data_IF_086379989749
#
_entry.id   IF_086379989749
#
_cell.length_a   1.000
_cell.length_b   1.000
_cell.length_c   1.000
_cell.angle_alpha   90.00
_cell.angle_beta   90.00
_cell.angle_gamma   90.00
#
_symmetry.space_group_name_H-M   'P 1'
#
loop_
_entity.id
_entity.type
_entity.pdbx_description
1 polymer ?
#
# COMPACT_ATOMS: atom_id res chain seq x y z
N UNK A 1 25.85 40.24 10.12
CA UNK A 1 25.25 38.88 10.18
C UNK A 1 25.04 38.36 11.57
N UNK A 2 24.45 38.18 12.11
CA UNK A 2 24.69 37.40 14.23
C UNK A 2 23.37 36.89 14.45
N UNK A 3 22.95 35.69 14.58
CA UNK A 3 22.25 35.51 15.71
C UNK A 3 20.94 34.88 15.16
N UNK A 4 20.76 34.52 14.11
CA UNK A 4 19.77 33.56 13.42
C UNK A 4 20.21 31.76 13.45
N UNK A 5 20.98 31.46 14.00
CA UNK A 5 21.44 30.32 14.45
C UNK A 5 22.58 29.96 15.52
N UNK A 6 22.53 30.73 16.47
CA UNK A 6 23.26 30.69 18.07
C UNK A 6 22.66 29.66 18.54
N UNK A 7 23.72 28.83 19.51
CA UNK A 7 23.18 27.65 20.56
C UNK A 7 21.70 27.20 20.17
N UNK A 8 20.75 28.28 20.72
CA UNK A 8 19.46 27.60 20.82
C UNK A 8 18.99 27.91 19.41
N UNK A 9 19.19 28.10 18.32
CA UNK A 9 18.59 28.18 16.94
C UNK A 9 19.32 26.51 16.34
N UNK A 10 20.65 25.91 17.15
CA UNK A 10 20.96 24.99 16.58
C UNK A 10 20.39 23.16 17.35
N UNK A 11 19.73 24.28 18.89
CA UNK A 11 19.28 22.66 19.34
C UNK A 11 17.31 23.06 18.69
N UNK A 12 17.11 23.77 18.10
CA UNK A 12 15.59 23.77 17.55
C UNK A 12 15.39 23.27 16.38
N UNK A 13 17.04 23.11 15.29
CA UNK A 13 16.96 22.58 14.42
C UNK A 13 17.10 21.29 14.88
N UNK A 14 17.73 20.36 15.79
CA UNK A 14 17.72 19.10 16.20
C UNK A 14 16.54 18.89 16.49
N UNK A 15 15.94 19.69 17.38
CA UNK A 15 14.73 19.03 17.49
C UNK A 15 13.40 18.88 16.61
N UNK A 16 13.70 19.54 15.59
CA UNK A 16 12.78 19.48 14.36
C UNK A 16 13.02 18.57 13.74
N UNK A 17 14.39 18.15 13.29
CA UNK A 17 14.91 17.22 12.75
C UNK A 17 14.64 15.95 13.18
N UNK A 18 14.54 15.07 14.67
CA UNK A 18 14.69 14.24 15.35
C UNK A 18 12.75 14.35 15.34
N UNK A 19 11.97 15.15 15.46
CA UNK A 19 10.71 15.34 15.57
C UNK A 19 10.29 14.88 13.86
N UNK A 20 10.42 15.19 12.45
CA UNK A 20 10.39 14.91 11.15
C UNK A 20 10.84 13.34 11.01
N UNK A 21 12.08 13.06 11.43
CA UNK A 21 12.49 11.82 11.46
C UNK A 21 11.21 10.59 12.26
N UNK A 22 11.02 10.98 13.73
CA UNK A 22 9.89 10.58 14.06
C UNK A 22 8.26 10.29 13.45
N UNK A 23 8.09 11.14 13.09
CA UNK A 23 6.85 11.07 12.29
C UNK A 23 6.73 10.46 10.71
N UNK A 24 7.69 10.61 10.00
CA UNK A 24 8.75 9.48 8.79
C UNK A 24 8.60 8.42 9.45
N UNK A 25 9.09 7.85 10.19
CA UNK A 25 9.16 6.78 10.82
C UNK A 25 8.27 5.97 11.27
N UNK A 26 6.96 6.66 12.20
CA UNK A 26 5.73 6.19 12.50
C UNK A 26 5.13 5.52 11.33
N UNK A 27 4.89 6.98 10.08
CA UNK A 27 4.08 6.57 9.46
C UNK A 27 4.61 5.20 8.21
N UNK A 28 5.95 5.20 8.18
CA UNK A 28 6.18 4.58 7.11
C UNK A 28 6.39 3.13 7.55
N UNK A 29 6.29 2.65 9.01
CA UNK A 29 6.33 1.67 9.60
C UNK A 29 4.95 0.88 9.60
N UNK A 30 3.79 1.79 10.02
CA UNK A 30 2.33 2.02 9.63
C UNK A 30 1.93 1.28 8.40
N UNK A 31 2.71 1.91 7.23
CA UNK A 31 2.74 1.70 6.33
C UNK A 31 3.55 0.27 5.53
N UNK A 32 4.21 -0.20 6.22
CA UNK A 32 5.14 -1.65 5.55
C UNK A 32 4.07 -2.90 6.63
N UNK A 33 3.57 -2.18 8.11
CA UNK A 33 2.50 -3.14 9.13
C UNK A 33 1.26 -3.44 7.87
N UNK A 34 0.49 -2.45 7.47
CA UNK A 34 -0.28 -2.77 6.89
C UNK A 34 -0.07 -3.10 5.33
N UNK A 35 0.73 -2.98 4.48
CA UNK A 35 0.78 -3.45 3.33
C UNK A 35 1.30 -5.13 3.36
N UNK A 36 2.02 -5.46 4.41
CA UNK A 36 2.04 -6.65 4.82
C UNK A 36 0.56 -7.36 5.25
N UNK A 37 -0.09 -6.71 6.06
CA UNK A 37 -1.18 -7.49 6.31
C UNK A 37 -1.96 -7.82 5.46
N UNK A 38 -2.13 -6.94 4.35
CA UNK A 38 -3.18 -6.95 2.85
C UNK A 38 -2.41 -7.78 2.06
N UNK A 39 -1.02 -7.93 1.87
CA UNK A 39 -0.22 -8.62 0.94
C UNK A 39 -0.11 -10.42 1.34
N UNK A 40 -1.05 -10.74 2.71
CA UNK A 40 -1.50 -12.22 2.60
C UNK A 40 -2.83 -11.97 3.07
N UNK A 41 -3.52 -11.19 2.79
CA UNK A 41 -5.05 -11.61 3.31
C UNK A 41 -5.92 -11.39 2.01
N UNK A 42 -5.80 -12.68 0.86
CA UNK A 42 -6.72 -12.37 -0.19
C UNK A 42 -8.21 -12.13 -0.27
N UNK A 43 -8.93 -11.83 -0.88
CA UNK A 43 -10.02 -11.52 -1.56
C UNK A 43 -11.04 -12.94 -0.98
N UNK A 44 -11.86 -12.94 -0.20
CA UNK A 44 -12.39 -13.98 -0.34
C UNK A 44 -14.18 -13.85 -1.17
N UNK A 45 -13.89 -14.99 -1.96
CA UNK A 45 -15.54 -14.84 -3.05
C UNK A 45 -16.83 -15.21 -2.20
N UNK A 46 -17.27 -14.45 -1.69
CA UNK A 46 -18.85 -15.01 -0.53
C UNK A 46 -19.82 -15.15 -1.80
N UNK A 47 -20.15 -16.10 -1.21
CA UNK A 47 -21.28 -16.26 -2.46
C UNK A 47 -20.89 -16.56 -3.80
N UNK A 48 -20.36 -17.43 -3.93
CA UNK A 48 -19.47 -18.01 -5.40
C UNK A 48 -20.44 -18.11 -6.30
N UNK A 49 -21.35 -18.90 -6.25
CA UNK A 49 -22.78 -19.69 -6.59
C UNK A 49 -23.52 -18.20 -7.49
N UNK A 50 -23.42 -17.05 -6.56
CA UNK A 50 -24.03 -15.50 -7.25
C UNK A 50 -23.40 -14.93 -8.24
N UNK A 51 -21.98 -15.42 -8.30
CA UNK A 51 -21.49 -14.34 -9.53
C UNK A 51 -22.01 -14.70 -10.71
N UNK A 52 -22.34 -14.04 -11.13
CA UNK A 52 -23.09 -14.50 -13.04
C UNK A 52 -21.61 -14.33 -13.21
N UNK A 53 -21.82 -15.90 -13.76
CA UNK A 53 -20.40 -15.66 -14.89
C UNK A 53 -20.95 -15.03 -16.28
N UNK A 54 -20.58 -13.96 -16.52
CA UNK A 54 -20.61 -13.53 -17.80
C UNK A 54 -20.68 -13.84 -19.20
N UNK A 55 -22.19 -14.47 -19.35
CA UNK A 55 -22.53 -15.44 -20.06
C UNK A 55 -22.22 -16.11 -20.41
N UNK A 56 -22.92 -17.47 -20.35
CA UNK A 56 -22.54 -18.82 -21.06
C UNK A 56 -22.66 -18.66 -22.35
N UNK A 57 -23.04 -18.07 -23.17
CA UNK A 57 -22.46 -17.66 -24.54
C UNK A 57 -21.25 -17.55 -24.76
N UNK A 58 -20.18 -16.78 -24.19
CA UNK A 58 -18.69 -17.07 -24.72
C UNK A 58 -18.10 -18.00 -24.56
N UNK A 59 -18.76 -19.75 -24.55
CA UNK A 59 -18.16 -20.51 -24.68
C UNK A 59 -17.97 -20.80 -25.87
N UNK A 60 -19.31 -20.28 -26.82
CA UNK A 60 -19.22 -19.76 -28.47
C UNK A 60 -18.28 -19.46 -29.37
N UNK A 61 -17.89 -18.53 -28.43
CA UNK A 61 -16.58 -18.01 -29.15
C UNK A 61 -14.89 -18.82 -29.18
N UNK A 62 -15.23 -19.72 -28.44
CA UNK A 62 -14.51 -20.60 -27.83
C UNK A 62 -13.85 -21.58 -29.09
N UNK A 63 -12.98 -21.40 -29.48
CA UNK A 63 -12.45 -22.70 -30.85
C UNK A 63 -11.00 -23.76 -30.15
N UNK A 64 -10.76 -24.53 -30.12
CA UNK A 64 -9.89 -25.57 -29.77
C UNK A 64 -8.92 -25.41 -31.27
N UNK A 65 -7.83 -24.71 -31.27
CA UNK A 65 -7.13 -24.69 -32.38
C UNK A 65 -5.97 -25.40 -31.98
N UNK A 66 -6.65 -26.89 -32.43
CA UNK A 66 -5.79 -28.16 -32.17
C UNK A 66 -6.27 -29.29 -31.23
N UNK A 67 -7.36 -29.85 -31.31
CA UNK A 67 -7.54 -31.24 -31.15
C UNK A 67 -7.19 -32.09 -32.56
N UNK A 68 -5.93 -32.62 -32.15
CA UNK A 68 -5.62 -33.87 -33.10
C UNK A 68 -6.52 -35.04 -32.79
#
# INVERSE_FOLDING_TARGET
>A
MNGLFGVNGLLGFIVAVVLLLSVVFCLGYTAVVTQSAQANNPYTIENANTLQMRSADNAQHYKEVGAK
#
